data_IF_001681890873
#
_entry.id   IF_001681890873
#
_cell.length_a   1.000
_cell.length_b   1.000
_cell.length_c   1.000
_cell.angle_alpha   90.00
_cell.angle_beta   90.00
_cell.angle_gamma   90.00
#
_symmetry.space_group_name_H-M   'P 1'
#
loop_
_entity.id
_entity.type
_entity.pdbx_description
1 polymer ?
#
# COMPACT_ATOMS: atom_id res chain seq x y z
N UNK A 1 -38.35 -83.21 22.61
CA UNK A 1 -37.72 -82.56 20.86
C UNK A 1 -36.90 -80.96 21.58
N UNK A 2 -35.77 -80.73 21.54
CA UNK A 2 -35.23 -79.26 22.43
C UNK A 2 -34.28 -78.75 20.85
N UNK A 3 -35.28 -77.60 20.62
CA UNK A 3 -33.97 -77.04 19.64
C UNK A 3 -32.99 -76.02 20.11
N UNK A 4 -31.73 -75.72 19.74
CA UNK A 4 -30.54 -75.07 20.27
C UNK A 4 -30.86 -73.10 19.29
N UNK A 5 -31.38 -72.41 19.75
CA UNK A 5 -31.16 -70.91 19.61
C UNK A 5 -30.12 -70.48 19.29
N UNK A 6 -29.69 -70.05 18.10
CA UNK A 6 -28.36 -69.38 17.83
C UNK A 6 -28.01 -68.23 17.71
N UNK A 7 -27.18 -67.87 18.32
CA UNK A 7 -26.84 -66.19 18.87
C UNK A 7 -25.79 -65.95 17.53
N UNK A 8 -26.17 -65.45 16.77
CA UNK A 8 -25.50 -64.10 15.51
C UNK A 8 -24.75 -63.08 16.47
N UNK A 9 -23.50 -62.83 16.40
CA UNK A 9 -22.72 -61.38 17.37
C UNK A 9 -23.10 -61.08 15.78
N UNK A 10 -23.79 -59.74 15.98
CA UNK A 10 -23.84 -58.41 15.75
C UNK A 10 -22.77 -57.55 15.71
N UNK A 11 -21.80 -57.46 14.45
CA UNK A 11 -20.61 -56.92 14.25
C UNK A 11 -20.70 -55.39 13.88
N UNK A 12 -20.75 -54.75 14.88
CA UNK A 12 -20.66 -52.76 13.96
C UNK A 12 -19.33 -52.29 14.37
N UNK A 13 -19.33 -52.27 12.74
CA UNK A 13 -17.81 -51.27 12.28
C UNK A 13 -18.57 -49.82 12.88
N UNK A 14 -17.65 -49.52 13.54
CA UNK A 14 -17.12 -48.16 13.96
C UNK A 14 -16.34 -47.03 12.14
N UNK A 15 -17.34 -46.32 12.14
CA UNK A 15 -16.67 -45.79 11.01
C UNK A 15 -15.77 -44.99 11.33
N UNK A 16 -14.64 -44.96 11.20
CA UNK A 16 -13.64 -43.52 12.17
C UNK A 16 -14.16 -42.09 10.70
N UNK A 17 -14.69 -41.66 10.97
CA UNK A 17 -14.80 -40.31 10.35
C UNK A 17 -12.96 -39.46 10.08
N UNK A 18 -12.97 -39.65 9.30
CA UNK A 18 -11.71 -38.23 8.77
C UNK A 18 -11.82 -37.16 9.09
N UNK A 19 -10.89 -36.75 9.79
CA UNK A 19 -10.82 -35.22 9.98
C UNK A 19 -10.89 -34.34 8.49
N UNK A 20 -12.43 -33.59 8.46
CA UNK A 20 -12.23 -33.12 7.26
C UNK A 20 -10.96 -31.69 7.15
N UNK A 21 -10.01 -31.70 6.62
CA UNK A 21 -8.98 -30.29 6.82
C UNK A 21 -9.58 -29.36 6.13
N UNK A 22 -9.95 -28.66 6.95
CA UNK A 22 -10.88 -27.43 6.36
C UNK A 22 -10.06 -27.03 5.88
N UNK A 23 -10.39 -26.47 4.02
CA UNK A 23 -9.58 -25.50 3.48
C UNK A 23 -9.15 -24.63 3.41
N UNK A 24 -8.08 -23.55 4.24
CA UNK A 24 -7.58 -22.60 4.03
C UNK A 24 -8.01 -21.11 3.19
N UNK A 25 -8.67 -20.36 3.12
CA UNK A 25 -9.58 -19.35 2.83
C UNK A 25 -8.25 -18.86 1.91
N UNK A 26 -8.64 -18.76 0.45
CA UNK A 26 -7.78 -18.25 -0.56
C UNK A 26 -7.34 -16.82 -0.03
N UNK A 27 -6.57 -16.27 -0.16
CA UNK A 27 -6.05 -15.15 -0.05
C UNK A 27 -6.57 -13.81 -0.81
N UNK A 28 -6.93 -13.11 -0.74
CA UNK A 28 -7.51 -12.24 -1.40
C UNK A 28 -6.49 -10.95 -2.13
N UNK A 29 -7.25 -10.30 -3.12
CA UNK A 29 -5.60 -9.75 -3.93
C UNK A 29 -5.35 -8.29 -3.07
N UNK A 30 -6.16 -7.72 -2.10
CA UNK A 30 -5.48 -7.15 -1.48
C UNK A 30 -4.74 -8.01 -0.28
N UNK A 31 -4.74 -8.88 0.55
CA UNK A 31 -4.10 -9.44 1.08
C UNK A 31 -2.49 -9.74 0.45
N UNK A 32 -2.73 -10.36 -1.14
CA UNK A 32 -1.34 -10.83 -1.81
C UNK A 32 -0.73 -9.35 -1.67
N UNK A 33 -1.16 -8.29 -2.10
CA UNK A 33 -0.67 -7.08 -2.09
C UNK A 33 -0.27 -6.20 -1.11
N UNK A 34 -0.87 -6.65 0.21
CA UNK A 34 -0.76 -6.13 0.93
C UNK A 34 0.86 -7.03 1.78
N UNK A 35 0.84 -8.17 1.61
CA UNK A 35 1.63 -9.19 1.56
C UNK A 35 3.25 -9.05 0.82
N UNK A 36 2.65 -8.20 -0.06
CA UNK A 36 3.90 -7.84 -1.29
C UNK A 36 4.75 -6.68 -0.99
N UNK A 37 4.02 -5.20 -0.38
CA UNK A 37 4.50 -4.49 0.51
C UNK A 37 5.05 -4.84 1.05
N UNK A 38 4.67 -5.81 2.34
CA UNK A 38 5.25 -5.89 4.18
C UNK A 38 6.32 -6.99 3.65
N UNK A 39 6.65 -7.47 2.60
CA UNK A 39 7.81 -8.69 2.51
C UNK A 39 9.46 -7.66 2.11
N UNK A 40 9.09 -6.22 1.84
CA UNK A 40 10.16 -5.49 1.91
C UNK A 40 10.81 -4.59 3.28
N UNK A 41 9.73 -5.39 4.07
CA UNK A 41 9.60 -4.08 5.94
C UNK A 41 10.90 -3.56 6.39
N UNK A 42 11.58 -2.65 6.55
CA UNK A 42 12.95 -2.86 6.79
C UNK A 42 13.78 -2.30 5.33
N UNK A 43 13.71 -2.44 4.67
CA UNK A 43 14.89 -1.77 3.00
C UNK A 43 13.95 -0.52 3.03
N UNK A 44 15.33 0.01 1.67
CA UNK A 44 15.09 1.43 1.24
C UNK A 44 15.30 1.35 0.10
N UNK A 45 14.63 2.05 -1.04
CA UNK A 45 15.33 1.67 -2.29
C UNK A 45 15.15 2.91 -3.01
N UNK A 46 16.14 3.06 -3.90
CA UNK A 46 15.88 4.58 -4.80
C UNK A 46 15.38 4.50 -6.26
N UNK A 47 14.80 5.65 -6.72
CA UNK A 47 13.78 5.98 -7.37
C UNK A 47 13.59 7.00 -8.26
N UNK A 48 13.02 6.94 -9.17
CA UNK A 48 12.78 8.23 -10.11
C UNK A 48 11.74 8.59 -10.42
N UNK A 49 11.70 9.96 -11.05
CA UNK A 49 10.61 10.24 -11.92
C UNK A 49 10.40 9.57 -13.30
N UNK A 50 9.03 9.01 -13.31
CA UNK A 50 8.74 8.60 -14.65
C UNK A 50 7.76 9.17 -15.18
N UNK A 51 7.16 9.84 -14.97
CA UNK A 51 5.93 11.02 -15.32
C UNK A 51 7.03 12.38 -16.15
N UNK A 52 6.39 12.87 -16.92
CA UNK A 52 7.01 14.07 -17.60
C UNK A 52 6.12 15.75 -17.40
N UNK A 53 5.30 15.60 -16.97
CA UNK A 53 3.99 17.14 -16.67
C UNK A 53 5.18 17.92 -16.27
N UNK A 54 4.64 19.11 -16.14
CA UNK A 54 5.31 20.10 -16.09
C UNK A 54 5.19 20.51 -14.60
N UNK A 55 4.27 20.15 -14.14
CA UNK A 55 4.22 20.61 -12.19
C UNK A 55 4.95 19.49 -11.54
N UNK A 56 5.88 18.56 -12.32
CA UNK A 56 6.56 17.65 -11.46
C UNK A 56 8.08 18.40 -11.69
N UNK A 57 8.47 19.43 -12.11
CA UNK A 57 9.68 20.01 -12.49
C UNK A 57 10.53 19.89 -11.04
N UNK A 58 9.86 20.02 -9.65
CA UNK A 58 10.70 19.83 -8.64
C UNK A 58 11.26 18.30 -8.37
N UNK A 59 10.68 17.36 -8.98
CA UNK A 59 10.93 16.35 -8.61
C UNK A 59 11.92 15.54 -9.87
N UNK A 60 12.16 16.49 -10.76
CA UNK A 60 12.69 16.36 -12.12
C UNK A 60 14.41 16.27 -11.41
N UNK A 61 14.89 14.79 -11.57
CA UNK A 61 16.89 14.60 -11.73
C UNK A 61 16.74 14.70 -10.07
N UNK A 62 16.11 14.81 -9.35
CA UNK A 62 16.36 15.01 -7.68
C UNK A 62 16.32 13.31 -7.24
N UNK A 63 17.11 12.92 -6.29
CA UNK A 63 17.56 11.96 -5.67
C UNK A 63 16.20 11.82 -5.30
N UNK A 64 15.44 9.77 -5.08
CA UNK A 64 14.24 9.63 -3.93
C UNK A 64 14.86 8.56 -4.05
N UNK A 65 14.42 8.35 -2.21
CA UNK A 65 14.35 7.09 -1.75
C UNK A 65 12.91 6.97 -1.16
N UNK A 66 12.43 5.50 -1.35
CA UNK A 66 11.69 5.33 -0.37
C UNK A 66 11.69 3.92 0.65
N UNK A 67 11.31 3.89 1.68
CA UNK A 67 12.17 3.20 2.53
C UNK A 67 10.18 2.65 3.47
N UNK A 68 10.20 1.28 3.29
CA UNK A 68 8.99 0.42 3.98
C UNK A 68 10.12 0.77 5.00
N UNK A 69 9.49 1.32 6.38
CA UNK A 69 9.94 1.55 6.78
C UNK A 69 9.29 0.79 8.71
N UNK A 70 8.03 0.84 8.52
CA UNK A 70 7.02 0.44 9.70
C UNK A 70 6.16 -0.44 8.90
N UNK A 71 5.98 -1.65 9.91
CA UNK A 71 5.62 -2.53 9.37
C UNK A 71 4.49 -3.28 10.38
N UNK A 72 3.30 -3.56 10.70
CA UNK A 72 2.46 -4.05 11.23
C UNK A 72 1.38 -5.25 10.18
N UNK A 73 0.48 -5.91 11.31
CA UNK A 73 -0.40 -7.06 10.52
C UNK A 73 -1.50 -6.09 9.81
N UNK A 74 -1.78 -4.85 10.26
CA UNK A 74 -2.82 -3.40 10.15
C UNK A 74 -2.37 -2.36 9.38
N UNK A 75 -0.89 -2.17 9.42
CA UNK A 75 -0.82 -0.85 8.85
C UNK A 75 1.04 -0.69 8.10
N UNK A 76 1.31 -0.40 7.49
CA UNK A 76 2.73 -0.12 6.55
C UNK A 76 2.92 1.42 6.46
N UNK A 77 3.98 1.95 6.78
CA UNK A 77 4.41 3.11 6.63
C UNK A 77 5.46 3.29 5.69
N UNK A 78 5.58 4.29 4.36
CA UNK A 78 6.66 4.16 3.44
C UNK A 78 6.92 5.31 3.19
N UNK A 79 7.68 5.92 4.10
CA UNK A 79 8.02 7.24 3.93
C UNK A 79 8.70 7.72 2.93
N UNK A 80 8.67 9.03 1.56
CA UNK A 80 9.16 9.53 0.47
C UNK A 80 9.89 10.11 0.76
N UNK A 81 11.16 10.54 0.65
CA UNK A 81 12.34 11.34 0.81
C UNK A 81 12.42 11.61 -0.80
N UNK A 82 12.90 13.29 -0.91
CA UNK A 82 13.39 13.68 -2.25
C UNK A 82 14.18 14.76 -1.47
N UNK A 83 15.53 14.83 -2.82
CA UNK A 83 16.81 15.44 -2.28
C UNK A 83 16.45 16.47 -2.95
N UNK A 84 16.70 17.67 -2.03
CA UNK A 84 16.98 19.16 -2.46
C UNK A 84 18.14 19.51 -3.12
N UNK A 85 17.78 20.72 -3.57
CA UNK A 85 18.89 21.06 -5.04
C UNK A 85 20.34 21.80 -3.69
N UNK A 86 20.40 21.57 -2.24
CA UNK A 86 21.24 21.98 -1.47
C UNK A 86 21.73 20.58 -1.02
N UNK A 87 21.43 19.31 -1.16
CA UNK A 87 21.46 18.34 -0.74
C UNK A 87 20.78 17.44 0.63
N UNK A 88 20.15 18.69 1.10
CA UNK A 88 19.09 18.10 2.41
C UNK A 88 18.03 17.05 1.96
N UNK A 89 17.59 16.24 2.39
CA UNK A 89 16.12 15.68 2.55
C UNK A 89 15.07 16.53 2.66
N UNK A 90 14.01 16.56 1.92
CA UNK A 90 12.38 16.62 2.08
C UNK A 90 11.78 15.31 2.91
N UNK A 91 11.81 15.81 3.74
CA UNK A 91 11.54 14.04 4.52
C UNK A 91 9.77 14.56 5.10
N UNK A 92 8.77 14.53 3.89
CA UNK A 92 7.78 15.44 4.81
C UNK A 92 6.41 14.63 4.46
N UNK A 93 7.08 13.44 3.73
CA UNK A 93 5.92 12.66 2.76
C UNK A 93 6.29 11.39 3.48
N UNK A 94 4.92 10.54 3.71
CA UNK A 94 4.64 9.11 4.39
C UNK A 94 3.65 8.41 3.81
N UNK A 95 3.65 7.67 2.91
CA UNK A 95 2.50 7.02 2.49
C UNK A 95 2.08 5.90 3.77
N UNK A 96 0.66 5.90 3.46
CA UNK A 96 0.79 4.86 5.08
C UNK A 96 -0.56 4.16 4.75
N UNK A 97 -1.05 2.61 4.65
CA UNK A 97 -1.51 1.59 4.05
C UNK A 97 -1.64 0.60 5.01
N UNK A 98 -3.24 0.78 5.04
CA UNK A 98 -4.27 0.47 6.49
C UNK A 98 -5.01 -0.77 5.48
N UNK A 99 -5.15 -1.94 6.75
CA UNK A 99 -5.65 -2.93 5.60
C UNK A 99 -7.54 -2.24 6.62
N UNK A 100 -8.66 -2.60 6.08
CA UNK A 100 -9.85 -2.52 6.69
C UNK A 100 -11.17 -3.20 6.38
N UNK A 101 -11.57 -3.35 6.87
CA UNK A 101 -12.98 -4.51 6.55
C UNK A 101 -13.00 -5.28 5.01
N UNK A 102 -12.99 -3.78 4.54
CA UNK A 102 -13.66 -3.44 3.10
C UNK A 102 -12.75 -3.83 2.40
N UNK A 103 -10.89 -3.66 2.19
CA UNK A 103 -10.27 -3.93 1.67
C UNK A 103 -8.80 -3.44 2.08
N UNK A 104 -8.37 -2.52 1.47
CA UNK A 104 -7.26 -1.10 1.78
C UNK A 104 -7.44 0.05 1.64
N UNK A 105 -6.97 1.12 2.59
CA UNK A 105 -6.72 2.36 2.95
C UNK A 105 -5.46 2.76 1.98
N UNK A 106 -5.17 3.85 1.56
CA UNK A 106 -3.64 4.53 1.48
C UNK A 106 -4.57 6.29 1.86
N UNK A 107 -3.34 6.56 3.29
CA UNK A 107 -3.14 8.25 3.70
C UNK A 107 -1.94 8.28 3.40
N UNK A 108 -1.95 9.92 2.70
CA UNK A 108 -0.66 10.71 2.85
C UNK A 108 -0.60 11.57 4.13
N UNK A 109 0.31 10.67 4.73
CA UNK A 109 0.77 11.71 6.15
C UNK A 109 1.80 12.89 5.43
N UNK A 110 1.89 13.83 5.63
CA UNK A 110 2.25 15.22 5.44
C UNK A 110 2.73 16.03 6.45
N UNK A 111 3.78 16.50 6.63
CA UNK A 111 4.64 17.16 8.44
C UNK A 111 5.46 18.40 7.96
N UNK A 112 5.47 18.97 8.68
CA UNK A 112 6.76 20.13 8.89
C UNK A 112 7.76 19.83 9.10
N UNK A 113 9.25 20.11 8.86
CA UNK A 113 10.47 20.17 9.66
C UNK A 113 10.13 20.29 11.15
N UNK A 114 9.66 20.31 11.49
CA UNK A 114 9.11 20.43 13.48
C UNK A 114 8.56 19.26 13.89
N UNK A 115 7.84 18.72 12.45
CA UNK A 115 7.19 17.57 13.03
C UNK A 115 5.24 17.37 12.98
N UNK A 116 5.23 18.87 12.98
CA UNK A 116 3.82 18.50 13.08
C UNK A 116 3.09 18.53 12.19
N UNK A 117 2.05 18.08 11.54
CA UNK A 117 0.90 17.81 11.04
C UNK A 117 1.03 18.84 9.71
N UNK A 118 0.81 18.64 7.96
CA UNK A 118 0.91 19.97 7.77
C UNK A 118 -1.31 20.23 7.57
N UNK A 119 -1.39 21.31 7.37
CA UNK A 119 -2.74 21.77 6.96
C UNK A 119 -3.52 20.75 6.15
N UNK A 120 -2.73 20.09 5.06
CA UNK A 120 -3.17 18.97 3.48
C UNK A 120 -2.69 17.65 3.74
N UNK A 121 -2.81 17.41 5.03
CA UNK A 121 -2.45 15.63 5.60
C UNK A 121 -3.48 14.60 5.78
N UNK A 122 -2.77 13.54 5.62
CA UNK A 122 -3.90 12.62 5.64
C UNK A 122 -5.17 12.24 4.91
N UNK A 123 -4.97 12.43 3.82
CA UNK A 123 -5.43 12.48 2.63
C UNK A 123 -5.73 11.48 2.03
N UNK A 124 -6.12 10.44 0.66
CA UNK A 124 -6.22 9.39 0.59
C UNK A 124 -7.58 8.78 -0.05
N UNK A 125 -8.04 7.54 0.02
CA UNK A 125 -8.82 6.70 -0.30
C UNK A 125 -8.88 5.56 -0.08
N UNK A 126 -9.93 4.53 -0.07
CA UNK A 126 -9.98 3.40 -0.29
C UNK A 126 -10.22 2.77 -1.53
N UNK A 127 -9.66 1.30 -1.31
CA UNK A 127 -9.92 0.65 -2.81
C UNK A 127 -11.47 0.37 -2.96
N UNK A 128 -11.83 0.27 -4.47
CA UNK A 128 -13.08 0.12 -4.39
C UNK A 128 -13.74 -1.00 -5.09
N UNK A 129 -12.44 -2.09 -5.64
CA UNK A 129 -12.65 -3.22 -6.35
C UNK A 129 -11.62 -3.54 -5.89
N UNK A 130 -11.48 -5.41 -6.09
CA UNK A 130 -10.70 -5.78 -5.47
C UNK A 130 -9.08 -5.63 -6.27
N UNK A 131 -8.88 -5.24 -7.23
CA UNK A 131 -7.52 -4.53 -7.89
C UNK A 131 -7.03 -5.74 -8.43
N UNK A 132 -5.31 -5.93 -8.23
CA UNK A 132 -4.89 -7.13 -8.21
C UNK A 132 -3.57 -7.61 -7.17
N UNK A 133 -3.57 -8.77 -7.13
CA UNK A 133 -2.28 -8.78 -5.97
C UNK A 133 -1.05 -8.10 -6.28
N UNK A 134 -0.63 -7.55 -7.29
CA UNK A 134 0.53 -6.48 -7.77
C UNK A 134 -0.28 -5.10 -8.15
N UNK A 135 -1.49 -4.83 -7.98
CA UNK A 135 -1.69 -3.13 -8.43
C UNK A 135 -3.01 -2.53 -7.50
N UNK A 136 -3.02 -1.65 -6.72
CA UNK A 136 -4.16 -1.74 -5.76
C UNK A 136 -4.42 0.25 -6.51
N UNK A 137 -5.88 0.34 -6.82
CA UNK A 137 -6.50 1.82 -6.89
C UNK A 137 -7.12 2.28 -5.86
N UNK A 138 -6.81 3.43 -5.38
CA UNK A 138 -7.32 4.37 -4.50
C UNK A 138 -8.06 5.85 -4.78
N UNK A 139 -9.07 5.59 -5.03
CA UNK A 139 -9.73 6.83 -5.20
C UNK A 139 -10.12 7.73 -4.54
N UNK A 140 -10.00 9.28 -4.90
CA UNK A 140 -10.12 10.32 -3.83
C UNK A 140 -11.35 9.94 -3.04
N UNK A 141 -11.36 9.87 -1.59
CA UNK A 141 -12.60 9.54 -0.32
C UNK A 141 -13.46 10.88 0.21
N UNK A 142 -14.27 10.94 0.67
CA UNK A 142 -14.81 12.03 1.14
C UNK A 142 -14.55 13.32 1.92
N UNK A 143 -13.78 12.59 2.89
CA UNK A 143 -13.08 13.16 4.14
C UNK A 143 -11.91 14.14 3.19
N UNK A 144 -11.41 13.44 2.18
CA UNK A 144 -9.89 14.12 1.49
C UNK A 144 -10.65 15.07 0.62
N UNK A 145 -12.01 15.10 0.21
CA UNK A 145 -12.84 15.72 -0.83
C UNK A 145 -13.01 16.78 -0.16
N UNK A 146 -13.04 16.77 1.46
CA UNK A 146 -14.25 18.16 2.13
C UNK A 146 -12.70 19.02 2.65
N UNK A 147 -11.33 18.10 2.85
CA UNK A 147 -9.94 18.78 3.04
C UNK A 147 -9.80 19.17 1.97
N UNK A 148 -9.89 18.85 0.34
CA UNK A 148 -9.39 19.78 -0.63
C UNK A 148 -10.10 20.73 -1.00
N UNK A 149 -11.37 20.52 -0.34
CA UNK A 149 -12.64 22.22 -0.79
C UNK A 149 -12.00 23.07 -0.22
N UNK A 150 -12.13 23.01 1.17
CA UNK A 150 -11.84 23.79 2.27
C UNK A 150 -10.40 24.31 2.46
N UNK A 151 -9.18 23.96 1.79
CA UNK A 151 -7.95 24.84 1.70
C UNK A 151 -7.78 24.89 0.09
N UNK A 152 -8.87 24.79 -0.20
CA UNK A 152 -8.77 25.56 -1.94
C UNK A 152 -8.52 24.88 -3.20
N UNK A 153 -7.79 23.33 -2.85
CA UNK A 153 -7.33 22.18 -3.73
C UNK A 153 -7.93 21.61 -4.62
N UNK A 154 -8.78 22.56 -5.51
CA UNK A 154 -10.78 21.65 -6.31
C UNK A 154 -9.78 21.34 -7.09
N UNK A 155 -8.65 21.16 -7.61
CA UNK A 155 -8.24 20.33 -8.70
C UNK A 155 -8.30 18.69 -8.38
N UNK A 156 -8.12 18.46 -7.00
CA UNK A 156 -7.84 17.14 -6.23
C UNK A 156 -8.62 16.62 -5.62
N UNK A 157 -10.27 16.58 -5.82
CA UNK A 157 -11.48 16.46 -5.72
C UNK A 157 -11.66 14.68 -6.49
N UNK A 158 -10.71 15.00 -7.37
CA UNK A 158 -10.90 13.61 -8.58
C UNK A 158 -9.52 13.08 -8.45
N UNK A 159 -8.93 12.77 -7.50
CA UNK A 159 -7.48 12.32 -7.98
C UNK A 159 -8.27 10.74 -7.34
N UNK A 160 -7.12 9.90 -8.35
CA UNK A 160 -7.19 8.17 -7.66
C UNK A 160 -5.45 8.18 -7.96
N UNK A 161 -5.40 7.48 -6.84
CA UNK A 161 -4.23 6.92 -6.38
C UNK A 161 -3.96 5.28 -7.10
N UNK A 162 -2.78 5.34 -7.79
CA UNK A 162 -2.23 3.71 -8.23
C UNK A 162 -1.10 3.44 -7.21
N UNK A 163 -1.06 2.15 -6.93
CA UNK A 163 0.11 1.37 -6.30
C UNK A 163 0.65 -0.04 -7.16
N UNK A 164 1.79 0.21 -7.33
CA UNK A 164 2.05 -1.27 -7.74
C UNK A 164 2.99 -1.57 -6.98
N UNK A 165 3.79 -2.97 -6.86
CA UNK A 165 4.63 -3.90 -6.31
C UNK A 165 4.71 -4.91 -6.36
N UNK A 166 5.65 -5.20 -6.47
CA UNK A 166 6.18 -6.60 -6.76
C UNK A 166 6.88 -7.23 -5.58
N UNK A 167 6.24 -8.50 -4.79
CA UNK A 167 7.54 -9.22 -3.83
C UNK A 167 8.43 -9.35 -3.88
N UNK A 168 9.08 -9.09 -2.23
CA UNK A 168 10.35 -9.82 -2.59
C UNK A 168 11.16 -10.59 -2.93
N UNK A 169 12.27 -10.62 -3.97
CA UNK A 169 12.80 -11.80 -4.37
C UNK A 169 12.13 -11.75 -5.99
N UNK A 170 11.49 -11.17 -6.39
CA UNK A 170 10.96 -11.30 -7.85
C UNK A 170 12.21 -10.41 -8.64
N UNK A 171 12.17 -11.11 -9.55
CA UNK A 171 13.13 -10.74 -11.24
C UNK A 171 12.66 -9.12 -11.78
N UNK A 172 13.07 -8.32 -11.84
CA UNK A 172 13.29 -6.96 -12.38
C UNK A 172 11.28 -6.32 -10.88
N UNK A 173 11.77 -6.84 -9.80
CA UNK A 173 11.11 -6.25 -9.11
C UNK A 173 10.71 -4.63 -8.59
N UNK A 174 9.82 -4.00 -8.86
CA UNK A 174 9.25 -2.83 -8.38
C UNK A 174 8.38 -2.86 -7.83
N UNK A 175 8.53 -1.18 -7.26
CA UNK A 175 7.28 -0.34 -6.61
C UNK A 175 6.71 0.76 -7.35
N UNK A 176 5.97 1.02 -8.04
CA UNK A 176 5.37 2.62 -8.35
C UNK A 176 4.44 3.34 -7.64
N UNK A 177 4.73 4.51 -7.18
CA UNK A 177 3.15 5.39 -6.98
C UNK A 177 3.05 5.97 -8.20
N UNK A 178 1.73 5.95 -8.48
CA UNK A 178 0.77 7.24 -9.36
C UNK A 178 -0.21 7.85 -8.97
N UNK A 179 -0.18 9.23 -8.96
CA UNK A 179 -1.22 10.16 -8.65
C UNK A 179 -1.96 10.24 -10.49
N UNK A 180 -2.88 10.14 -10.63
CA UNK A 180 -3.87 10.46 -11.92
C UNK A 180 -4.98 11.16 -11.33
N UNK A 181 -5.52 12.03 -12.60
CA UNK A 181 -7.10 12.88 -12.90
C UNK A 181 -7.24 12.99 -14.11
N UNK A 182 -8.38 12.83 -14.63
CA UNK A 182 -8.66 13.42 -15.98
C UNK A 182 -9.60 14.01 -16.05
N UNK A 183 -9.74 15.10 -17.38
CA UNK A 183 -11.05 15.63 -17.70
C UNK A 183 -12.42 15.05 -17.64
N UNK A 184 -11.89 14.09 -18.21
CA UNK A 184 -13.03 12.89 -18.14
C UNK A 184 -13.92 12.39 -17.27
N UNK A 185 -12.70 12.41 -16.06
CA UNK A 185 -13.24 11.92 -14.76
C UNK A 185 -13.76 13.12 -14.46
N UNK A 186 -13.74 14.60 -14.32
CA UNK A 186 -14.53 15.51 -13.92
C UNK A 186 -13.24 16.23 -13.73
N UNK A 187 -11.51 15.93 -13.54
CA UNK A 187 -11.15 17.04 -13.22
C UNK A 187 -10.89 18.28 -13.88
N UNK A 188 -10.38 19.65 -14.03
CA UNK A 188 -9.93 21.12 -14.77
C UNK A 188 -9.74 20.78 -15.77
N UNK A 189 -7.91 19.87 -15.64
CA UNK A 189 -7.01 19.55 -16.66
C UNK A 189 -6.62 18.20 -15.83
N UNK A 190 -6.01 17.13 -16.88
CA UNK A 190 -5.31 16.40 -17.04
C UNK A 190 -4.34 16.52 -15.89
N UNK A 191 -3.99 15.01 -15.26
CA UNK A 191 -2.89 15.22 -14.29
C UNK A 191 -1.71 13.67 -14.48
N UNK A 192 -0.73 13.68 -14.33
CA UNK A 192 -0.42 12.47 -14.23
C UNK A 192 0.68 12.41 -13.96
N UNK A 193 0.98 11.99 -12.42
CA UNK A 193 2.36 11.94 -12.06
C UNK A 193 2.68 10.51 -11.49
N UNK A 194 4.22 10.07 -11.59
CA UNK A 194 4.21 8.33 -11.59
C UNK A 194 5.79 8.62 -11.29
N UNK A 195 6.30 8.10 -10.20
CA UNK A 195 7.52 7.83 -9.53
C UNK A 195 7.49 5.69 -9.31
N UNK A 196 9.03 5.44 -9.75
CA UNK A 196 9.31 3.91 -9.69
C UNK A 196 10.81 3.47 -8.86
N UNK A 197 10.49 2.61 -8.16
CA UNK A 197 11.90 2.16 -7.27
C UNK A 197 12.37 1.18 -7.68
N UNK A 198 13.31 1.35 -8.04
CA UNK A 198 14.31 -0.66 -8.18
C UNK A 198 14.08 -1.32 -6.94
N UNK A 199 13.30 -2.20 -6.67
CA UNK A 199 13.41 -3.11 -5.58
C UNK A 199 14.50 -4.24 -5.55
N UNK A 200 15.27 -4.21 -6.84
CA UNK A 200 16.09 -5.54 -6.87
C UNK A 200 17.30 -4.71 -5.93
N UNK A 201 17.49 -3.56 -5.50
CA UNK A 201 18.72 -3.39 -4.89
C UNK A 201 18.12 -2.00 -3.52
N UNK A 202 18.56 -2.64 -2.75
CA UNK A 202 18.25 -1.99 -1.62
C UNK A 202 19.47 -0.85 -0.94
N UNK A 203 19.01 0.64 -0.84
CA UNK A 203 20.21 1.49 -0.68
C UNK A 203 19.58 1.68 0.98
N UNK A 204 20.71 2.48 1.43
CA UNK A 204 21.11 3.41 3.09
C UNK A 204 19.84 3.72 2.94
N UNK A 205 19.32 3.86 4.23
CA UNK A 205 17.66 4.16 4.58
C UNK A 205 17.85 5.70 4.57
N UNK A 206 17.58 6.78 4.28
CA UNK A 206 17.41 8.58 4.41
C UNK A 206 17.64 8.45 5.64
N UNK A 207 18.09 10.24 6.49
CA UNK A 207 17.22 10.11 8.02
C UNK A 207 15.61 10.36 8.02
N UNK A 208 15.45 9.59 9.15
CA UNK A 208 14.21 9.92 9.93
C UNK A 208 12.98 10.79 9.46
N UNK A 209 11.56 10.05 8.81
CA UNK A 209 10.61 10.99 8.20
C UNK A 209 10.34 11.82 9.31
N UNK A 210 10.10 13.31 8.79
CA UNK A 210 9.81 14.30 10.13
C UNK A 210 8.41 13.64 10.84
N UNK A 211 8.46 13.92 11.99
CA UNK A 211 7.59 13.56 13.01
C UNK A 211 7.90 12.35 13.42
N UNK A 212 8.08 11.59 13.04
CA UNK A 212 8.35 10.07 13.06
C UNK A 212 9.80 9.94 14.36
N UNK A 213 9.16 8.97 15.32
CA UNK A 213 10.26 8.31 15.99
C UNK A 213 11.62 8.01 15.71
N UNK A 214 12.59 7.95 16.46
CA UNK A 214 13.94 7.21 15.77
C UNK A 214 13.63 6.28 15.75
N UNK A 215 14.50 5.27 15.01
CA UNK A 215 14.60 3.38 15.02
C UNK A 215 15.04 3.35 16.30
N UNK A 216 14.70 2.02 16.58
CA UNK A 216 14.55 1.54 18.02
C UNK A 216 15.82 0.79 17.91
#
# INVERSE_FOLDING_TARGET
MRYPILFLPCLTFAACADPEIAATPAQSEHDLFFAALASHCGEAYAGELVSTDEADADFRGADMVMHVRECDESEIRVPFHVQRADGSWDRSRTWVFTRTDGGLRLKHDHRHDDGEPDAVTMYGGDTVDAGTARSQGFPVDAESIALFEREGLDASVTNVWTVEVDPAGSEDAEFAYQLQRTVAGGAPADRFFRVAFDLTRPVEPPPTPWGAAPPS
#
